data_IF_120697632247
#
_entry.id   IF_120697632247
#
_cell.length_a   1.000
_cell.length_b   1.000
_cell.length_c   1.000
_cell.angle_alpha   90.00
_cell.angle_beta   90.00
_cell.angle_gamma   90.00
#
_symmetry.space_group_name_H-M   'P 1'
#
loop_
_entity.id
_entity.type
_entity.pdbx_description
1 polymer ?
#
# COMPACT_ATOMS: atom_id res chain seq x y z
N UNK A 1 -13.39 45.84 8.35
CA UNK A 1 -13.29 44.30 9.18
C UNK A 1 -14.50 44.00 8.40
N UNK A 2 -14.44 43.03 7.96
CA UNK A 2 -13.40 42.03 7.17
C UNK A 2 -14.13 41.54 5.91
N UNK A 3 -13.48 41.52 4.50
CA UNK A 3 -13.69 40.77 3.24
C UNK A 3 -13.95 39.24 3.67
N UNK A 4 -14.88 38.60 3.31
CA UNK A 4 -14.86 37.16 3.23
C UNK A 4 -14.71 37.03 1.99
N UNK A 5 -13.66 36.37 1.67
CA UNK A 5 -14.26 35.73 -0.14
C UNK A 5 -14.67 34.40 0.57
N UNK A 6 -15.79 34.18 -0.21
CA UNK A 6 -16.60 33.36 -0.87
C UNK A 6 -15.75 32.15 -1.35
N UNK A 7 -15.37 31.25 -0.85
CA UNK A 7 -14.93 29.79 -0.99
C UNK A 7 -15.86 29.23 -2.15
N UNK A 8 -15.77 30.20 -3.74
CA UNK A 8 -16.21 29.30 -5.19
C UNK A 8 -16.21 28.21 -4.61
N UNK A 9 -16.87 27.44 -4.30
CA UNK A 9 -17.57 25.42 -4.56
C UNK A 9 -17.01 25.38 -6.05
N UNK A 10 -16.23 24.95 -6.56
CA UNK A 10 -16.05 24.86 -7.85
C UNK A 10 -16.91 23.18 -8.01
N UNK A 11 -18.02 23.57 -8.26
CA UNK A 11 -18.77 22.57 -8.95
C UNK A 11 -18.30 22.51 -10.19
N UNK A 12 -17.04 21.58 -10.85
CA UNK A 12 -16.58 20.90 -11.93
C UNK A 12 -17.79 20.16 -12.63
N UNK A 13 -18.45 20.06 -13.78
CA UNK A 13 -19.19 19.35 -13.89
C UNK A 13 -18.06 17.86 -14.47
N UNK A 14 -17.91 16.84 -13.61
CA UNK A 14 -17.22 15.70 -13.81
C UNK A 14 -17.79 15.19 -14.98
N UNK A 15 -17.03 15.22 -16.03
CA UNK A 15 -17.72 14.68 -17.43
C UNK A 15 -17.19 13.32 -16.95
N UNK A 16 -17.94 12.61 -17.39
CA UNK A 16 -17.75 10.87 -16.70
C UNK A 16 -16.89 10.25 -17.46
N UNK A 17 -16.32 10.61 -18.55
CA UNK A 17 -15.67 10.28 -19.71
C UNK A 17 -14.33 10.88 -19.80
N UNK A 18 -13.92 11.56 -18.83
CA UNK A 18 -12.25 12.14 -18.41
C UNK A 18 -11.68 10.93 -17.35
N UNK A 19 -10.48 11.03 -18.01
CA UNK A 19 -9.48 9.54 -17.14
C UNK A 19 -8.60 10.27 -17.19
N UNK A 20 -7.48 10.19 -15.91
CA UNK A 20 -5.91 10.52 -15.88
C UNK A 20 -4.84 9.54 -16.71
N UNK A 21 -3.85 10.31 -17.42
CA UNK A 21 -2.84 8.98 -17.93
C UNK A 21 -1.86 9.13 -17.63
N UNK A 22 -1.12 9.85 -16.88
CA UNK A 22 -0.07 9.64 -16.45
C UNK A 22 0.23 8.95 -14.98
N UNK A 23 -0.85 7.66 -15.10
CA UNK A 23 -0.39 7.00 -13.93
C UNK A 23 0.45 6.21 -13.49
N UNK A 24 1.89 6.14 -14.72
CA UNK A 24 2.64 5.02 -14.88
C UNK A 24 3.94 4.97 -13.64
N UNK A 25 3.88 5.96 -13.06
CA UNK A 25 4.95 6.20 -12.24
C UNK A 25 4.54 6.19 -10.85
N UNK A 26 5.99 6.41 -9.81
CA UNK A 26 5.22 5.86 -8.35
C UNK A 26 4.88 7.37 -7.65
N UNK A 27 5.57 8.26 -8.78
CA UNK A 27 5.30 9.96 -8.07
C UNK A 27 5.05 10.44 -8.95
N UNK A 28 3.80 10.47 -9.76
CA UNK A 28 2.95 11.42 -10.53
C UNK A 28 1.59 12.00 -9.87
N UNK A 29 1.54 13.10 -9.02
CA UNK A 29 0.82 13.52 -8.10
C UNK A 29 -0.32 14.42 -8.84
N UNK A 30 -0.19 14.96 -9.87
CA UNK A 30 -0.28 16.27 -10.57
C UNK A 30 -1.34 15.71 -11.76
N UNK A 31 -2.41 16.27 -11.61
CA UNK A 31 -3.59 16.16 -13.19
C UNK A 31 -2.97 16.88 -14.64
N UNK A 32 -2.67 16.30 -15.51
CA UNK A 32 -2.01 16.88 -16.74
C UNK A 32 -2.90 17.56 -16.96
N UNK A 33 -4.57 17.94 -17.01
CA UNK A 33 -5.53 18.76 -17.94
C UNK A 33 -5.24 20.48 -16.85
N UNK A 34 -4.88 20.02 -15.78
CA UNK A 34 -5.42 21.34 -14.59
C UNK A 34 -3.65 21.43 -14.10
N UNK A 35 -2.82 21.16 -14.10
CA UNK A 35 -1.79 21.00 -13.22
C UNK A 35 -2.11 21.45 -11.65
N UNK A 36 -3.04 21.99 -11.40
CA UNK A 36 -3.31 23.14 -10.07
C UNK A 36 -3.17 21.79 -8.61
N UNK A 37 -4.03 20.89 -9.12
CA UNK A 37 -4.57 20.01 -7.87
C UNK A 37 -3.68 18.31 -8.15
N UNK A 38 -4.08 17.58 -7.26
CA UNK A 38 -3.84 16.39 -7.56
C UNK A 38 -4.67 15.34 -8.31
N UNK A 39 -4.57 14.19 -8.97
CA UNK A 39 -5.21 13.72 -10.07
C UNK A 39 -6.49 13.11 -8.94
N UNK A 40 -6.04 12.79 -7.63
CA UNK A 40 -7.39 12.31 -6.85
C UNK A 40 -8.30 13.13 -6.03
N UNK A 41 -7.89 14.90 -6.34
CA UNK A 41 -8.81 15.65 -6.12
C UNK A 41 -9.70 16.55 -6.82
N UNK A 42 -9.33 15.70 -8.46
CA UNK A 42 -10.33 15.50 -9.72
C UNK A 42 -11.40 14.55 -10.22
N UNK A 43 -10.69 13.34 -9.86
CA UNK A 43 -11.43 12.26 -10.49
C UNK A 43 -11.91 11.10 -9.26
N UNK A 44 -12.75 10.27 -8.86
CA UNK A 44 -13.05 9.49 -8.25
C UNK A 44 -11.90 8.27 -8.38
N UNK A 45 -11.94 7.40 -6.98
CA UNK A 45 -10.73 6.43 -7.48
C UNK A 45 -10.78 5.75 -8.40
N UNK A 46 -12.03 5.06 -9.06
CA UNK A 46 -12.29 4.45 -9.73
C UNK A 46 -12.13 4.69 -11.34
N UNK A 47 -11.97 6.01 -11.25
CA UNK A 47 -11.49 7.12 -12.95
C UNK A 47 -10.28 7.54 -13.04
N UNK A 48 -9.39 6.76 -12.15
CA UNK A 48 -7.78 7.24 -12.30
C UNK A 48 -7.72 5.88 -13.24
N UNK A 49 -7.07 6.43 -15.24
CA UNK A 49 -5.80 5.71 -15.64
C UNK A 49 -4.92 6.02 -15.45
N UNK A 50 -4.07 4.91 -15.82
CA UNK A 50 -3.75 3.90 -15.80
C UNK A 50 -4.05 3.17 -14.36
N UNK A 51 -3.51 3.58 -13.32
CA UNK A 51 -3.40 2.98 -12.15
C UNK A 51 -4.39 2.45 -11.55
N UNK A 52 -5.50 3.03 -11.56
CA UNK A 52 -7.07 2.19 -10.86
C UNK A 52 -7.11 0.81 -12.03
N UNK A 53 -6.91 1.37 -13.47
CA UNK A 53 -7.41 0.01 -14.05
C UNK A 53 -5.88 -1.13 -13.67
N UNK A 54 -4.98 -0.67 -13.74
CA UNK A 54 -4.10 -1.45 -13.06
C UNK A 54 -4.09 -2.41 -11.63
N UNK A 55 -4.51 -1.48 -10.83
CA UNK A 55 -4.69 -2.18 -9.65
C UNK A 55 -6.22 -2.81 -9.68
N UNK A 56 -6.87 -2.64 -10.57
CA UNK A 56 -7.97 -3.86 -10.57
C UNK A 56 -7.44 -4.85 -11.67
N UNK A 57 -6.62 -4.63 -12.29
CA UNK A 57 -6.27 -5.51 -13.21
C UNK A 57 -5.24 -6.77 -12.31
N UNK A 58 -4.30 -6.35 -11.51
CA UNK A 58 -3.97 -6.99 -9.90
C UNK A 58 -4.86 -7.40 -8.96
N UNK A 59 -5.88 -6.82 -8.65
CA UNK A 59 -7.09 -7.23 -7.91
C UNK A 59 -8.03 -8.64 -8.55
N UNK A 60 -8.27 -8.48 -10.23
CA UNK A 60 -8.35 -9.91 -10.17
C UNK A 60 -7.75 -11.33 -10.75
N UNK A 61 -6.65 -10.75 -9.82
CA UNK A 61 -5.83 -11.87 -9.92
C UNK A 61 -5.13 -11.99 -8.03
N UNK A 62 -5.69 -11.04 -7.61
CA UNK A 62 -5.56 -11.22 -5.75
C UNK A 62 -6.71 -11.53 -5.24
N UNK A 63 -7.00 -13.20 -4.25
CA UNK A 63 -7.86 -13.18 -3.78
C UNK A 63 -7.86 -13.74 -1.91
N UNK A 64 -8.97 -12.90 -1.11
CA UNK A 64 -8.70 -13.16 0.20
C UNK A 64 -8.49 -14.56 0.23
N UNK A 65 -7.63 -15.22 1.14
CA UNK A 65 -7.49 -16.16 1.37
C UNK A 65 -8.59 -17.10 2.33
N UNK A 66 -9.04 -16.19 2.76
CA UNK A 66 -10.29 -16.37 4.13
C UNK A 66 -11.46 -16.48 3.50
N UNK A 67 -12.20 -15.79 2.51
CA UNK A 67 -13.32 -15.11 2.09
C UNK A 67 -13.26 -16.06 0.34
N UNK A 68 -12.23 -15.73 -0.08
CA UNK A 68 -12.35 -15.95 -1.84
C UNK A 68 -12.42 -14.36 -2.44
N UNK A 69 -13.10 -13.35 -1.57
CA UNK A 69 -13.40 -12.18 -2.38
C UNK A 69 -11.87 -11.43 -2.82
N UNK A 70 -12.01 -10.41 -3.83
CA UNK A 70 -10.76 -9.94 -4.34
C UNK A 70 -10.09 -8.51 -3.36
N UNK A 71 -9.35 -9.01 -3.30
CA UNK A 71 -8.41 -8.17 -2.07
C UNK A 71 -7.81 -6.83 -3.62
N UNK A 72 -7.99 -5.67 -3.11
CA UNK A 72 -7.93 -4.48 -3.80
C UNK A 72 -6.57 -4.24 -2.85
N UNK A 73 -5.78 -3.56 -3.20
CA UNK A 73 -4.50 -3.11 -3.25
C UNK A 73 -4.98 -1.67 -3.60
N UNK A 74 -4.47 -0.89 -2.89
CA UNK A 74 -4.49 0.76 -2.59
C UNK A 74 -3.44 1.38 -3.53
N UNK A 75 -3.36 2.44 -3.57
CA UNK A 75 -2.10 3.27 -3.69
C UNK A 75 -1.94 4.87 -4.45
N UNK A 76 -1.79 5.45 -3.71
CA UNK A 76 -2.30 6.80 -3.70
C UNK A 76 -0.94 8.08 -3.56
N UNK A 77 -0.78 9.10 -4.06
CA UNK A 77 -0.31 10.43 -3.44
C UNK A 77 -1.04 10.92 -3.07
N UNK A 78 -0.96 11.46 -1.71
CA UNK A 78 -1.69 12.44 -0.49
C UNK A 78 -1.08 14.31 -1.00
N UNK A 79 0.06 13.89 -1.46
CA UNK A 79 1.03 15.06 -1.80
C UNK A 79 2.11 14.65 -2.63
N UNK A 80 2.62 16.26 -3.17
CA UNK A 80 3.70 16.02 -4.63
C UNK A 80 4.91 14.93 -3.93
N UNK A 81 4.83 14.58 -2.39
CA UNK A 81 6.29 14.27 -1.80
C UNK A 81 6.00 13.20 -0.98
N UNK A 82 4.45 13.00 -1.08
CA UNK A 82 4.20 11.90 0.08
C UNK A 82 2.80 10.50 -0.65
N UNK A 83 3.42 10.21 -0.30
CA UNK A 83 2.26 8.49 -0.84
C UNK A 83 2.22 7.65 -0.05
N UNK A 84 0.62 6.89 -0.50
CA UNK A 84 0.11 5.87 0.87
C UNK A 84 0.30 4.82 -0.26
N UNK A 85 0.57 3.15 0.24
CA UNK A 85 0.74 2.38 -0.19
C UNK A 85 0.03 0.74 0.45
N UNK A 86 -0.98 0.34 0.03
CA UNK A 86 -1.36 -0.52 0.82
C UNK A 86 -1.26 -1.95 0.14
N UNK A 87 -0.27 -2.80 -0.05
CA UNK A 87 -0.78 -4.19 -0.72
C UNK A 87 -2.15 -4.98 -0.99
N UNK A 88 -2.74 -4.56 0.32
CA UNK A 88 -3.61 -5.85 0.48
C UNK A 88 -3.24 -7.08 1.10
N UNK A 89 -1.97 -7.26 1.70
CA UNK A 89 -0.94 -8.43 1.58
C UNK A 89 -0.75 -8.65 3.17
N UNK A 90 -0.78 -9.85 3.87
CA UNK A 90 -0.57 -9.79 5.40
C UNK A 90 0.85 -10.06 5.36
N UNK A 91 1.74 -9.05 5.74
CA UNK A 91 3.48 -8.67 5.87
C UNK A 91 3.66 -10.25 6.41
N UNK A 92 3.16 -11.04 7.47
CA UNK A 92 3.47 -12.00 8.15
C UNK A 92 3.36 -13.21 7.41
N UNK A 93 2.75 -13.53 6.11
CA UNK A 93 2.49 -14.98 5.81
C UNK A 93 2.24 -14.39 4.05
N UNK A 94 2.43 -13.23 3.40
CA UNK A 94 2.22 -12.78 2.22
C UNK A 94 1.23 -13.80 1.39
N UNK A 95 -0.05 -13.48 2.43
CA UNK A 95 -1.55 -13.76 1.53
C UNK A 95 -1.85 -12.68 1.44
N UNK A 96 -2.72 -12.72 0.60
CA UNK A 96 -3.73 -11.65 0.26
C UNK A 96 -5.07 -11.37 1.08
N UNK A 97 -5.16 -10.50 1.91
CA UNK A 97 -6.82 -10.04 2.89
C UNK A 97 -6.95 -8.87 2.60
N UNK A 98 -8.17 -8.81 2.57
CA UNK A 98 -9.24 -8.04 2.47
C UNK A 98 -9.47 -7.22 3.62
N UNK A 99 -9.96 -6.14 3.57
CA UNK A 99 -9.45 -4.48 3.73
C UNK A 99 -9.97 -4.80 5.63
N UNK A 100 -10.94 -5.15 5.65
CA UNK A 100 -12.06 -5.07 7.30
C UNK A 100 -12.32 -5.95 7.96
N UNK A 101 -12.27 -7.04 7.58
CA UNK A 101 -13.19 -8.28 8.19
C UNK A 101 -11.89 -9.29 8.44
N UNK A 102 -10.79 -9.34 7.65
CA UNK A 102 -9.90 -10.59 8.28
C UNK A 102 -8.62 -9.80 8.32
N UNK A 103 -8.42 -8.63 8.18
CA UNK A 103 -7.21 -7.90 9.09
C UNK A 103 -7.39 -7.70 10.65
N UNK A 104 -7.07 -8.48 11.06
CA UNK A 104 -6.80 -8.36 12.69
C UNK A 104 -5.72 -7.20 13.17
N UNK A 105 -5.13 -6.59 12.50
CA UNK A 105 -3.80 -6.03 12.95
C UNK A 105 -3.35 -4.97 11.75
N UNK A 106 -3.14 -3.96 11.37
CA UNK A 106 -2.29 -2.73 10.56
C UNK A 106 -1.84 -2.14 11.41
N UNK A 107 -0.51 -1.70 10.62
CA UNK A 107 0.79 -1.29 11.13
C UNK A 107 1.44 -0.63 9.83
N UNK A 108 1.84 0.79 10.50
CA UNK A 108 2.01 1.57 9.50
C UNK A 108 3.74 2.10 9.53
N UNK A 109 4.06 1.86 8.11
CA UNK A 109 5.49 2.42 7.77
C UNK A 109 6.05 3.33 7.41
N UNK A 110 6.53 4.05 7.59
CA UNK A 110 7.24 5.38 6.42
C UNK A 110 8.55 4.92 5.49
N UNK A 111 9.29 4.87 4.91
CA UNK A 111 9.99 4.68 3.76
C UNK A 111 10.37 6.34 3.42
N UNK A 112 11.16 6.73 3.76
CA UNK A 112 11.67 7.86 2.56
C UNK A 112 12.72 7.61 1.74
N UNK A 113 12.13 7.77 0.35
CA UNK A 113 13.21 7.65 -0.50
C UNK A 113 14.07 9.01 -1.18
N UNK A 114 15.28 9.00 -1.46
CA UNK A 114 15.19 10.29 -2.17
C UNK A 114 15.92 10.00 -4.02
N UNK A 115 15.17 10.80 -4.42
CA UNK A 115 15.69 10.80 -6.36
C UNK A 115 16.52 12.45 -6.14
N UNK A 116 17.47 12.53 -6.04
CA UNK A 116 18.38 13.63 -6.43
C UNK A 116 18.31 14.56 -5.39
N UNK A 117 17.58 15.50 -5.52
CA UNK A 117 17.07 16.94 -4.55
C UNK A 117 15.77 16.51 -3.99
N UNK A 118 14.85 15.86 -4.30
CA UNK A 118 13.86 15.55 -4.26
C UNK A 118 13.64 14.28 -3.24
N UNK A 119 12.80 14.52 -2.12
CA UNK A 119 12.50 13.38 -1.19
C UNK A 119 11.11 12.93 -1.50
N UNK A 120 11.15 11.76 -1.63
CA UNK A 120 9.23 10.78 -1.72
C UNK A 120 8.99 10.25 -0.41
N UNK A 121 7.62 10.70 0.22
CA UNK A 121 7.85 9.68 1.57
C UNK A 121 6.14 8.75 1.55
N UNK A 122 6.65 7.36 1.43
CA UNK A 122 6.07 6.09 1.26
C UNK A 122 5.33 6.25 2.43
N UNK A 123 4.05 5.90 2.67
CA UNK A 123 3.93 5.31 3.96
C UNK A 123 3.13 4.31 3.33
N UNK A 124 3.27 2.94 4.07
CA UNK A 124 3.35 1.79 3.62
C UNK A 124 2.10 1.39 4.58
N UNK A 125 0.91 0.42 4.52
CA UNK A 125 0.36 -0.20 5.28
C UNK A 125 0.92 -1.45 5.19
N UNK A 126 0.77 -2.05 6.89
CA UNK A 126 1.24 -3.54 6.78
C UNK A 126 -0.16 -4.54 7.48
N UNK A 127 -0.40 -4.95 6.52
CA UNK A 127 -1.99 -5.65 6.78
C UNK A 127 -1.23 -7.52 8.00
N UNK A 128 -1.70 -7.47 8.97
CA UNK A 128 -1.35 -9.07 10.02
C UNK A 128 -2.91 -9.65 9.54
N UNK A 129 -3.08 -10.55 9.38
CA UNK A 129 -4.29 -11.50 9.43
C UNK A 129 -4.42 -12.17 10.72
N UNK A 130 -5.62 -12.83 11.33
CA UNK A 130 -5.35 -13.47 12.42
C UNK A 130 -4.36 -14.36 12.86
N UNK A 131 -3.88 -14.94 12.19
CA UNK A 131 -2.94 -16.17 12.29
C UNK A 131 -1.77 -15.30 12.81
N UNK A 132 -1.01 -14.48 11.48
CA UNK A 132 -0.01 -13.66 12.17
C UNK A 132 0.00 -12.83 13.37
N UNK A 133 -1.08 -11.71 13.33
CA UNK A 133 -1.40 -10.72 14.32
C UNK A 133 -0.38 -10.85 15.82
N UNK A 134 -0.41 -12.50 16.19
CA UNK A 134 0.06 -12.47 17.80
C UNK A 134 1.35 -12.28 17.23
N UNK A 135 2.33 -12.63 16.37
CA UNK A 135 3.78 -12.71 15.68
C UNK A 135 3.96 -11.67 15.28
N UNK A 136 3.16 -10.13 15.41
CA UNK A 136 3.71 -9.13 14.13
C UNK A 136 5.33 -8.94 14.56
N UNK A 137 5.21 -8.59 15.79
CA UNK A 137 6.65 -8.23 16.28
C UNK A 137 8.05 -8.90 15.62
N UNK A 138 7.86 -10.25 15.45
CA UNK A 138 9.00 -10.88 14.97
C UNK A 138 8.44 -11.20 13.52
N UNK A 139 7.43 -10.66 12.88
CA UNK A 139 7.72 -10.20 11.19
C UNK A 139 6.40 -11.82 10.73
N UNK A 140 5.36 -12.16 11.60
CA UNK A 140 4.66 -13.07 11.51
C UNK A 140 5.45 -14.34 11.31
N UNK A 141 4.21 -15.28 10.57
CA UNK A 141 5.02 -16.81 10.53
C UNK A 141 5.89 -16.77 9.63
N UNK A 142 6.07 -16.12 8.59
CA UNK A 142 7.74 -15.89 7.85
C UNK A 142 8.99 -16.01 8.77
N UNK A 143 8.25 -14.42 9.63
CA UNK A 143 9.82 -14.56 10.39
C UNK A 143 10.00 -15.21 11.68
N UNK A 144 8.48 -15.88 11.77
CA UNK A 144 8.93 -17.49 13.19
C UNK A 144 9.72 -18.25 12.77
N UNK A 145 9.29 -18.77 11.42
CA UNK A 145 10.16 -19.59 10.51
C UNK A 145 11.67 -19.42 10.25
N UNK A 146 11.64 -18.04 10.06
CA UNK A 146 13.42 -17.60 10.28
C UNK A 146 14.39 -17.97 11.59
N UNK A 147 13.69 -17.72 12.50
CA UNK A 147 13.93 -17.83 14.20
C UNK A 147 14.13 -19.35 13.69
N UNK A 148 13.37 -20.23 13.93
CA UNK A 148 13.19 -21.61 13.87
C UNK A 148 14.47 -21.98 13.28
N UNK A 149 15.03 -21.92 12.36
CA UNK A 149 15.27 -22.57 11.01
C UNK A 149 16.90 -22.09 11.47
N UNK A 150 16.73 -20.38 11.85
CA UNK A 150 18.61 -19.84 12.74
C UNK A 150 18.53 -20.53 13.68
N UNK A 151 17.89 -20.91 14.96
CA UNK A 151 18.40 -21.50 15.84
C UNK A 151 18.50 -23.19 15.46
N UNK A 152 17.77 -23.75 15.15
CA UNK A 152 18.13 -25.11 14.58
C UNK A 152 19.25 -25.47 13.69
N UNK A 153 19.85 -24.21 12.73
CA UNK A 153 20.88 -24.68 11.56
C UNK A 153 22.14 -24.41 12.81
N UNK A 154 21.93 -23.38 14.28
CA UNK A 154 23.22 -23.51 15.41
C UNK A 154 23.18 -23.80 15.78
N UNK A 155 22.35 -24.97 16.53
CA UNK A 155 22.42 -26.28 17.18
C UNK A 155 23.13 -26.98 16.75
N UNK A 156 22.42 -27.86 15.42
CA UNK A 156 22.58 -29.05 14.33
C UNK A 156 24.64 -28.66 14.35
N UNK A 157 25.10 -27.68 13.97
CA UNK A 157 26.38 -26.25 14.11
C UNK A 157 27.03 -27.06 15.39
N UNK A 158 26.65 -26.75 16.15
CA UNK A 158 27.41 -26.99 17.37
C UNK A 158 27.14 -28.61 17.80
N UNK A 159 25.99 -29.39 17.64
CA UNK A 159 26.32 -30.85 17.67
C UNK A 159 27.22 -31.61 17.13
N UNK A 160 27.40 -31.59 15.66
CA UNK A 160 28.47 -32.13 14.99
C UNK A 160 29.44 -31.47 14.67
N UNK A 161 29.76 -30.13 15.64
CA UNK A 161 31.41 -29.42 16.04
C UNK A 161 31.71 -30.41 17.14
N UNK A 162 31.04 -30.68 18.20
CA UNK A 162 31.13 -30.94 19.54
C UNK A 162 31.69 -33.02 19.68
N UNK A 163 30.29 -33.22 18.36
CA UNK A 163 30.90 -34.86 18.42
C UNK A 163 31.61 -35.65 17.06
N UNK A 164 31.62 -34.52 16.62
CA UNK A 164 33.19 -34.87 15.66
C UNK A 164 34.55 -34.80 15.72
#
# INVERSE_FOLDING_TARGET
MQDTPEKKSYTRNVNSTRRCHECSEEALGRCPDCHQVLCQEHFPKNQHSPCAEKQMKIAQTQVCYVCGTQAYPDQWSISKTSHYVDQAKCKGCGRYVCDDLHTQRKVEDVVIEREGLRGHRYQYIHRYCDLCSPLYRVGGIKGLTRIIVGIGTVAAGAFFYFHH
#
